data_IF_148780407723
#
_entry.id   IF_148780407723
#
_cell.length_a   1.000
_cell.length_b   1.000
_cell.length_c   1.000
_cell.angle_alpha   90.00
_cell.angle_beta   90.00
_cell.angle_gamma   90.00
#
_symmetry.space_group_name_H-M   'P 1'
#
loop_
_entity.id
_entity.type
_entity.pdbx_description
1 polymer ?
#
# COMPACT_ATOMS: atom_id res chain seq x y z
N UNK A 1 -4.14 25.99 -2.25
CA UNK A 1 -3.33 25.07 -3.52
C UNK A 1 -3.41 23.90 -2.63
N UNK A 2 -3.46 22.29 -3.43
CA UNK A 2 -3.47 21.47 -2.99
C UNK A 2 -2.00 20.81 -2.97
N UNK A 3 -1.65 19.79 -2.04
CA UNK A 3 -0.45 18.89 -2.28
C UNK A 3 0.04 18.32 -3.25
N UNK A 4 1.41 18.60 -4.05
CA UNK A 4 1.96 18.09 -4.99
C UNK A 4 1.30 16.13 -5.34
N UNK A 5 1.04 16.00 -6.31
CA UNK A 5 0.81 14.15 -6.13
C UNK A 5 1.96 13.45 -5.44
N UNK A 6 3.28 13.99 -6.09
CA UNK A 6 4.56 12.88 -5.13
C UNK A 6 4.10 12.69 -3.89
N UNK A 7 3.53 13.81 -3.24
CA UNK A 7 3.64 13.75 -1.37
C UNK A 7 2.07 12.98 -1.44
N UNK A 8 0.90 13.26 -2.51
CA UNK A 8 0.15 12.91 -2.47
C UNK A 8 0.18 10.78 -1.81
N UNK A 9 1.09 10.36 -3.27
CA UNK A 9 1.05 9.31 -3.13
C UNK A 9 2.12 8.75 -1.78
N UNK A 10 3.23 9.80 -1.58
CA UNK A 10 3.66 9.15 -0.16
C UNK A 10 3.10 8.98 0.64
N UNK A 11 2.02 9.85 1.06
CA UNK A 11 1.03 10.04 2.40
C UNK A 11 -0.05 8.39 1.94
N UNK A 12 -0.40 7.96 1.13
CA UNK A 12 -1.02 7.13 0.63
C UNK A 12 -0.61 5.94 0.85
N UNK A 13 0.95 5.85 0.49
CA UNK A 13 1.74 4.68 0.86
C UNK A 13 2.23 4.32 2.35
N UNK A 14 2.64 5.66 2.93
CA UNK A 14 2.48 5.41 4.82
C UNK A 14 1.40 4.81 4.67
N UNK A 15 0.06 5.45 4.58
CA UNK A 15 -1.35 5.30 5.37
C UNK A 15 -1.93 3.47 5.12
N UNK A 16 -1.21 2.97 3.93
CA UNK A 16 -1.30 1.59 3.66
C UNK A 16 -0.32 0.62 4.10
N UNK A 17 1.06 0.92 4.15
CA UNK A 17 1.95 0.39 5.14
C UNK A 17 1.61 -0.01 6.69
N UNK A 18 0.51 1.04 7.11
CA UNK A 18 0.52 1.15 8.85
C UNK A 18 -0.64 0.41 8.84
N UNK A 19 -1.48 0.52 7.97
CA UNK A 19 -2.97 -0.44 7.82
C UNK A 19 -2.53 -1.98 7.91
N UNK A 20 -1.74 -2.37 6.99
CA UNK A 20 -1.12 -3.35 6.50
C UNK A 20 -0.11 -4.02 7.71
N UNK A 21 0.65 -3.01 8.23
CA UNK A 21 1.10 -4.10 9.54
C UNK A 21 -0.06 -3.79 10.60
N UNK A 22 -1.26 -3.12 10.84
CA UNK A 22 -2.35 -3.71 11.64
C UNK A 22 -2.47 -4.96 11.55
N UNK A 23 -3.24 -4.79 10.31
CA UNK A 23 -4.27 -5.96 10.05
C UNK A 23 -3.88 -7.29 9.46
N UNK A 24 -2.29 -7.32 9.05
CA UNK A 24 -1.36 -8.56 9.10
C UNK A 24 -0.53 -8.97 10.62
N UNK A 25 -0.63 -8.11 11.64
CA UNK A 25 -0.37 -8.39 12.87
C UNK A 25 1.12 -8.33 12.92
N UNK A 26 1.93 -7.67 11.83
CA UNK A 26 3.33 -7.80 11.67
C UNK A 26 4.08 -6.29 11.77
N UNK A 27 5.34 -6.68 12.91
CA UNK A 27 6.11 -5.09 13.05
C UNK A 27 5.93 -4.56 11.68
N UNK A 28 6.31 -3.31 11.82
CA UNK A 28 6.66 -2.11 10.30
C UNK A 28 7.62 -2.42 10.21
N UNK A 29 8.61 -3.00 10.25
CA UNK A 29 9.75 -3.72 9.78
C UNK A 29 9.19 -4.58 8.78
N UNK A 30 8.97 -5.33 9.42
CA UNK A 30 8.59 -6.69 8.69
C UNK A 30 7.62 -6.47 7.38
N UNK A 31 6.53 -5.40 7.85
CA UNK A 31 5.59 -5.34 6.27
C UNK A 31 6.51 -3.84 5.45
N UNK A 32 7.49 -3.16 5.93
CA UNK A 32 8.42 -2.78 5.23
C UNK A 32 9.21 -3.64 4.06
N UNK A 33 9.49 -4.62 4.36
CA UNK A 33 10.52 -6.04 3.93
C UNK A 33 9.59 -6.25 2.95
N UNK A 34 8.11 -6.73 3.47
CA UNK A 34 7.08 -7.70 3.00
C UNK A 34 7.01 -6.32 1.09
N UNK A 35 6.38 -5.50 1.50
CA UNK A 35 6.19 -4.55 0.61
C UNK A 35 7.59 -4.37 -0.66
N UNK A 36 8.71 -4.45 -0.12
CA UNK A 36 9.95 -4.18 -0.71
C UNK A 36 10.42 -5.65 -1.53
N UNK A 37 9.96 -6.61 -1.04
CA UNK A 37 10.01 -7.99 -1.43
C UNK A 37 8.84 -8.01 -2.81
N UNK A 38 7.80 -7.40 -2.73
CA UNK A 38 6.84 -7.81 -3.64
C UNK A 38 6.44 -6.45 -4.57
N UNK A 39 6.99 -5.20 -4.17
CA UNK A 39 7.38 -3.88 -5.18
C UNK A 39 5.98 -3.36 -4.65
N UNK A 40 5.31 -3.23 -3.36
CA UNK A 40 4.04 -3.11 -3.78
C UNK A 40 3.93 -1.34 -3.44
N UNK A 41 4.88 -0.36 -3.16
CA UNK A 41 5.17 0.55 -2.99
C UNK A 41 4.86 1.14 -4.31
N UNK A 42 6.05 0.83 -5.48
CA UNK A 42 5.58 1.00 -6.75
C UNK A 42 4.26 0.77 -7.38
N UNK A 43 3.90 -0.47 -7.34
CA UNK A 43 2.31 -0.83 -7.39
C UNK A 43 1.36 0.78 -7.06
N UNK A 44 1.41 0.74 -5.84
CA UNK A 44 0.62 1.88 -5.38
C UNK A 44 0.73 2.87 -6.24
N UNK A 45 2.10 4.00 -6.49
CA UNK A 45 2.32 4.88 -7.54
C UNK A 45 1.84 4.40 -8.37
N UNK A 46 1.88 3.34 -9.21
CA UNK A 46 1.39 3.75 -10.55
C UNK A 46 -0.11 3.18 -10.38
N UNK A 47 -1.06 2.79 -9.62
CA UNK A 47 -2.43 2.95 -9.20
C UNK A 47 -2.75 3.88 -8.91
N UNK A 48 -2.14 5.08 -8.51
CA UNK A 48 -2.88 6.00 -7.80
C UNK A 48 -3.74 7.21 -8.16
N UNK A 49 -4.22 7.01 -9.61
CA UNK A 49 -4.91 7.64 -10.69
C UNK A 49 -6.65 6.93 -10.17
N UNK A 50 -6.45 5.72 -9.81
CA UNK A 50 -7.57 5.04 -9.43
C UNK A 50 -7.37 4.83 -8.17
N UNK A 51 -6.58 4.67 -7.22
CA UNK A 51 -6.94 4.33 -5.53
C UNK A 51 -6.93 6.18 -5.31
N UNK A 52 -6.47 7.23 -5.60
CA UNK A 52 -6.90 8.07 -4.60
C UNK A 52 -8.65 7.80 -4.70
N UNK A 53 -9.20 7.64 -5.35
CA UNK A 53 -10.80 7.90 -5.40
C UNK A 53 -11.36 6.78 -4.98
N UNK A 54 -10.79 5.82 -3.85
CA UNK A 54 -11.32 4.72 -3.59
C UNK A 54 -11.37 4.79 -2.06
N UNK A 55 -10.96 5.44 -1.78
CA UNK A 55 -10.57 5.43 -0.12
C UNK A 55 -9.64 4.64 0.08
N UNK A 56 -9.22 4.51 1.41
CA UNK A 56 -7.99 3.64 2.03
C UNK A 56 -8.19 2.41 2.26
N UNK A 57 -9.64 1.96 2.76
CA UNK A 57 -10.08 0.32 2.61
C UNK A 57 -10.05 0.18 1.58
N UNK A 58 -10.71 0.38 0.62
CA UNK A 58 -10.73 -0.08 -0.95
C UNK A 58 -8.86 -0.71 -1.04
N UNK A 59 -8.17 0.30 -0.90
CA UNK A 59 -6.79 0.68 -1.64
C UNK A 59 -6.42 -0.76 -0.76
N UNK A 60 -6.16 -0.91 0.85
CA UNK A 60 -6.09 -1.75 1.13
C UNK A 60 -6.31 -3.31 0.78
N UNK A 61 -7.47 -3.66 0.19
CA UNK A 61 -8.28 -4.22 -0.16
C UNK A 61 -7.59 -5.16 -1.94
N UNK A 62 -7.25 -4.18 -2.26
CA UNK A 62 -6.25 -4.02 -3.92
C UNK A 62 -5.34 -4.50 -3.64
N UNK A 63 -4.50 -4.22 -2.35
CA UNK A 63 -3.09 -4.37 -2.38
C UNK A 63 -2.84 -5.84 -1.61
N UNK A 64 -3.67 -6.34 -0.61
CA UNK A 64 -3.83 -7.36 0.23
C UNK A 64 -4.10 -8.26 -1.50
N UNK A 65 -4.89 -8.41 -2.01
CA UNK A 65 -5.10 -9.35 -3.47
C UNK A 65 -3.79 -9.31 -4.21
N UNK A 66 -3.25 -7.93 -4.50
CA UNK A 66 -1.88 -7.88 -5.46
C UNK A 66 -1.04 -9.13 -4.86
N UNK A 67 -0.68 -8.79 -3.33
CA UNK A 67 0.17 -9.40 -2.30
C UNK A 67 0.06 -11.04 -2.65
N UNK A 68 -1.33 -11.57 -2.51
CA UNK A 68 -1.84 -13.16 -2.78
C UNK A 68 -1.38 -13.43 -4.00
N UNK A 69 -1.47 -12.60 -4.99
CA UNK A 69 -1.53 -12.73 -6.47
C UNK A 69 -0.46 -13.03 -6.83
N UNK A 70 1.10 -12.40 -5.87
CA UNK A 70 2.24 -12.38 -6.67
C UNK A 70 2.45 -13.79 -5.23
N UNK A 71 2.14 -14.07 -5.06
CA UNK A 71 2.09 -15.58 -3.87
C UNK A 71 3.12 -14.76 -2.14
N UNK A 72 2.73 -14.06 -1.99
CA UNK A 72 2.57 -13.74 -0.42
C UNK A 72 2.14 -15.16 0.39
N UNK A 73 2.54 -15.19 1.20
CA UNK A 73 2.13 -16.08 2.80
C UNK A 73 1.31 -15.33 3.64
N UNK A 74 -0.06 -15.14 3.74
CA UNK A 74 -0.77 -13.66 4.01
C UNK A 74 -1.97 -14.61 5.05
#
# INVERSE_FOLDING_TARGET
MGMPEQQQILFMQIRILMMASERFCLTLKATAELFKKFDVLRYIRECFGIFHVEGDEAVFEDVKAYLKAKGADL
#
